data_IF_511030106253
#
_entry.id   IF_511030106253
#
_cell.length_a   1.000
_cell.length_b   1.000
_cell.length_c   1.000
_cell.angle_alpha   90.00
_cell.angle_beta   90.00
_cell.angle_gamma   90.00
#
_symmetry.space_group_name_H-M   'P 1'
#
loop_
_entity.id
_entity.type
_entity.pdbx_description
1 polymer ?
#
# COMPACT_ATOMS: atom_id res chain seq x y z
N UNK A 1 -53.83 -22.28 -31.13
CA UNK A 1 -53.35 -20.30 -30.58
C UNK A 1 -52.63 -19.92 -31.62
N UNK A 2 -53.26 -18.48 -31.70
CA UNK A 2 -52.57 -17.78 -33.07
C UNK A 2 -51.39 -17.35 -33.13
N UNK A 3 -50.46 -17.93 -33.78
CA UNK A 3 -48.72 -17.17 -34.06
C UNK A 3 -48.64 -16.01 -33.75
N UNK A 4 -49.21 -14.82 -33.66
CA UNK A 4 -49.04 -13.72 -33.38
C UNK A 4 -48.38 -13.51 -31.66
N UNK A 5 -49.37 -14.08 -31.14
CA UNK A 5 -49.11 -14.40 -29.40
C UNK A 5 -47.79 -14.40 -29.14
N UNK A 6 -47.02 -15.40 -29.18
CA UNK A 6 -45.59 -15.73 -29.22
C UNK A 6 -44.18 -14.57 -30.24
N UNK A 7 -45.10 -14.15 -30.95
CA UNK A 7 -43.76 -12.72 -31.38
C UNK A 7 -43.94 -11.69 -30.51
N UNK A 8 -45.10 -11.29 -29.86
CA UNK A 8 -45.20 -10.29 -29.04
C UNK A 8 -44.68 -10.72 -27.48
N UNK A 9 -44.61 -12.13 -27.14
CA UNK A 9 -43.88 -12.37 -26.05
C UNK A 9 -42.53 -12.38 -26.34
N UNK A 10 -42.14 -12.51 -27.04
CA UNK A 10 -40.32 -12.56 -27.75
C UNK A 10 -39.94 -11.30 -27.44
N UNK A 11 -41.13 -10.39 -27.79
CA UNK A 11 -40.92 -9.07 -28.20
C UNK A 11 -40.69 -8.10 -26.88
N UNK A 12 -41.25 -8.60 -25.81
CA UNK A 12 -41.52 -8.40 -24.53
C UNK A 12 -39.89 -8.65 -24.20
N UNK A 13 -39.95 -9.79 -24.24
CA UNK A 13 -39.28 -10.84 -23.42
C UNK A 13 -37.43 -9.51 -23.51
N UNK A 14 -37.19 -9.62 -25.09
CA UNK A 14 -36.18 -8.52 -25.51
C UNK A 14 -36.06 -7.39 -24.65
N UNK A 15 -37.41 -6.35 -25.02
CA UNK A 15 -36.72 -5.51 -24.33
C UNK A 15 -36.92 -5.42 -22.73
N UNK A 16 -37.33 -6.55 -22.29
CA UNK A 16 -36.82 -6.62 -20.50
C UNK A 16 -35.73 -7.03 -21.14
N UNK A 17 -34.76 -7.38 -21.63
CA UNK A 17 -33.22 -8.00 -21.47
C UNK A 17 -32.67 -6.58 -21.93
N UNK A 18 -32.79 -6.10 -22.51
CA UNK A 18 -32.39 -4.75 -22.95
C UNK A 18 -32.43 -3.88 -22.19
N UNK A 19 -33.14 -3.49 -21.06
CA UNK A 19 -33.26 -2.95 -19.84
C UNK A 19 -32.09 -3.69 -18.90
N UNK A 20 -32.67 -4.70 -18.32
CA UNK A 20 -31.65 -5.06 -17.69
C UNK A 20 -30.06 -4.77 -18.23
N UNK A 21 -29.44 -5.06 -19.28
CA UNK A 21 -28.20 -4.68 -19.83
C UNK A 21 -27.97 -3.56 -19.54
N UNK A 22 -29.17 -2.43 -19.87
CA UNK A 22 -28.96 -0.79 -20.10
C UNK A 22 -28.33 -1.33 -18.39
N UNK A 23 -29.20 -1.33 -16.95
CA UNK A 23 -29.23 -0.65 -16.08
C UNK A 23 -27.93 -1.67 -15.38
N UNK A 24 -27.47 -3.03 -16.23
CA UNK A 24 -26.16 -3.33 -15.73
C UNK A 24 -24.78 -2.68 -15.74
N UNK A 25 -24.98 -1.96 -17.67
CA UNK A 25 -23.95 -1.32 -17.54
C UNK A 25 -24.18 -0.05 -16.62
N UNK A 26 -25.07 0.86 -16.75
CA UNK A 26 -24.98 1.88 -15.19
C UNK A 26 -23.99 1.06 -14.02
N UNK A 27 -24.60 -0.20 -13.92
CA UNK A 27 -24.09 -0.35 -12.50
C UNK A 27 -22.38 -0.45 -12.05
N UNK A 28 -22.07 -1.21 -13.53
CA UNK A 28 -20.62 -1.64 -13.70
C UNK A 28 -19.70 -0.62 -14.46
N UNK A 29 -20.43 0.72 -14.44
CA UNK A 29 -19.56 2.06 -14.76
C UNK A 29 -19.30 2.61 -13.03
N UNK A 30 -20.36 2.66 -12.31
CA UNK A 30 -20.53 2.91 -11.03
C UNK A 30 -18.87 2.47 -10.04
N UNK A 31 -19.22 1.03 -10.30
CA UNK A 31 -18.38 0.36 -9.87
C UNK A 31 -16.77 0.41 -10.15
N UNK A 32 -16.43 0.33 -11.30
CA UNK A 32 -15.17 0.52 -12.14
C UNK A 32 -14.68 2.10 -11.84
N UNK A 33 -15.57 2.96 -11.35
CA UNK A 33 -15.07 4.59 -10.98
C UNK A 33 -14.57 4.62 -10.12
N UNK A 34 -15.31 3.79 -8.81
CA UNK A 34 -15.08 3.42 -7.68
C UNK A 34 -13.48 2.66 -7.06
N UNK A 35 -13.89 1.67 -8.10
CA UNK A 35 -12.54 0.85 -7.57
C UNK A 35 -11.02 1.75 -8.10
N UNK A 36 -11.32 2.84 -9.13
CA UNK A 36 -10.21 3.28 -9.75
C UNK A 36 -10.22 4.77 -8.46
N UNK A 37 -11.17 5.05 -7.97
CA UNK A 37 -10.64 6.07 -6.87
C UNK A 37 -9.93 4.99 -5.52
N UNK A 38 -10.69 4.29 -5.18
CA UNK A 38 -9.83 3.28 -4.24
C UNK A 38 -8.43 3.12 -4.72
N UNK A 39 -7.84 2.61 -6.11
CA UNK A 39 -7.02 2.05 -6.46
C UNK A 39 -5.59 3.24 -6.10
N UNK A 40 -6.51 4.49 -6.21
CA UNK A 40 -5.76 5.86 -6.49
C UNK A 40 -5.66 6.17 -5.31
N UNK A 41 -6.44 6.30 -4.19
CA UNK A 41 -6.33 6.46 -2.75
C UNK A 41 -5.18 5.86 -1.91
N UNK A 42 -4.79 4.17 -2.42
CA UNK A 42 -4.15 3.37 -2.00
C UNK A 42 -2.79 3.62 -2.58
N UNK A 43 -2.16 4.15 -3.64
CA UNK A 43 -1.71 4.66 -4.41
C UNK A 43 -1.10 5.76 -4.10
N UNK A 44 -1.53 6.74 -3.50
CA UNK A 44 -1.56 7.90 -2.72
C UNK A 44 -1.01 7.77 -0.89
N UNK A 45 -1.72 6.68 -0.83
CA UNK A 45 -1.28 6.14 0.85
C UNK A 45 0.18 5.96 0.76
N UNK A 46 0.78 4.66 0.11
CA UNK A 46 1.96 4.52 -0.16
C UNK A 46 3.14 5.34 -0.67
N UNK A 47 2.47 5.83 -1.15
CA UNK A 47 3.35 7.71 -1.50
C UNK A 47 3.58 8.08 -0.38
N UNK A 48 2.91 8.73 0.14
CA UNK A 48 3.03 9.49 1.63
C UNK A 48 3.43 8.60 2.52
N UNK A 49 2.80 7.01 3.08
CA UNK A 49 4.21 6.60 3.96
C UNK A 49 6.04 6.45 3.73
N UNK A 50 5.61 5.88 2.00
CA UNK A 50 7.10 6.18 1.84
C UNK A 50 8.12 7.85 1.43
N UNK A 51 7.06 8.43 1.02
CA UNK A 51 7.58 9.89 1.07
C UNK A 51 8.07 11.00 2.04
N UNK A 52 6.81 10.77 3.08
CA UNK A 52 6.74 11.43 4.20
C UNK A 52 8.01 11.18 5.03
N UNK A 53 8.59 10.64 5.32
CA UNK A 53 9.90 10.18 5.81
C UNK A 53 11.61 10.47 5.27
N UNK A 54 11.07 10.23 3.71
CA UNK A 54 12.11 10.56 2.58
C UNK A 54 12.08 12.38 3.21
N UNK A 55 10.84 13.19 3.00
CA UNK A 55 11.06 14.14 2.58
C UNK A 55 11.08 15.21 4.42
N UNK A 56 10.94 14.31 5.01
CA UNK A 56 11.30 14.11 6.72
C UNK A 56 13.15 13.96 6.12
N UNK A 57 13.38 13.40 5.92
CA UNK A 57 15.42 13.16 5.91
C UNK A 57 16.00 14.46 5.11
N UNK A 58 15.03 14.73 4.06
CA UNK A 58 15.88 15.93 2.62
C UNK A 58 15.49 17.14 3.82
N UNK A 59 14.43 17.45 4.36
CA UNK A 59 14.15 18.65 4.72
C UNK A 59 14.20 19.00 6.35
N UNK A 60 14.54 18.25 7.31
CA UNK A 60 14.88 18.70 8.47
C UNK A 60 15.79 17.46 9.04
N UNK A 61 16.44 16.42 8.34
CA UNK A 61 17.73 15.81 8.64
C UNK A 61 18.86 16.16 8.09
N UNK A 62 18.70 16.73 7.02
CA UNK A 62 19.49 17.19 6.43
C UNK A 62 20.98 17.86 7.22
N UNK A 63 20.26 19.24 7.61
CA UNK A 63 21.08 19.86 8.29
C UNK A 63 21.96 19.40 9.65
N UNK A 64 20.76 18.10 10.41
CA UNK A 64 21.38 17.65 11.76
C UNK A 64 22.26 16.49 11.62
N UNK A 65 22.41 16.09 10.02
CA UNK A 65 23.35 14.90 9.44
C UNK A 65 24.96 15.36 9.38
N UNK A 66 24.37 16.72 8.96
CA UNK A 66 25.69 17.83 8.74
C UNK A 66 26.30 18.03 10.08
N UNK A 67 25.63 18.32 11.07
CA UNK A 67 25.62 18.75 12.35
C UNK A 67 26.01 17.38 12.79
N UNK A 68 25.84 16.05 12.42
CA UNK A 68 26.24 14.97 13.72
C UNK A 68 27.41 14.22 12.38
N UNK A 69 27.52 15.02 11.35
CA UNK A 69 28.78 14.01 10.86
C UNK A 69 28.31 12.87 9.86
N UNK A 70 28.76 13.26 8.49
CA UNK A 70 28.43 11.57 7.57
C UNK A 70 29.09 10.14 8.29
N UNK A 71 29.64 10.28 9.28
CA UNK A 71 30.49 9.55 10.30
C UNK A 71 28.95 8.26 10.68
N UNK A 72 29.07 7.36 10.11
CA UNK A 72 28.44 5.95 10.76
C UNK A 72 29.38 5.59 11.88
N UNK A 73 30.14 6.13 11.84
CA UNK A 73 31.02 5.96 13.19
C UNK A 73 31.05 6.95 14.45
N UNK A 74 30.16 7.78 14.25
CA UNK A 74 29.33 8.83 15.65
C UNK A 74 27.90 8.15 15.63
N UNK A 75 27.20 7.69 14.61
CA UNK A 75 26.42 6.80 14.86
C UNK A 75 26.14 5.53 15.65
N UNK A 76 27.45 4.60 15.10
CA UNK A 76 27.50 3.61 15.71
C UNK A 76 28.29 3.81 17.15
N UNK A 77 28.88 4.49 17.43
CA UNK A 77 29.58 5.03 18.88
C UNK A 77 28.12 5.27 19.99
N UNK A 78 27.01 6.55 18.78
CA UNK A 78 26.14 6.73 20.10
C UNK A 78 25.33 5.41 20.37
N UNK A 79 25.17 4.43 19.33
CA UNK A 79 24.60 3.17 19.72
C UNK A 79 24.89 2.18 20.39
N UNK A 80 25.99 2.57 20.10
CA UNK A 80 27.03 1.63 21.30
C UNK A 80 26.78 1.94 22.64
N UNK A 81 27.30 3.50 22.80
CA UNK A 81 27.22 4.08 24.76
C UNK A 81 25.85 3.78 25.21
N UNK A 82 24.39 3.07 24.25
CA UNK A 82 23.36 2.83 25.27
C UNK A 82 23.82 1.91 25.64
N UNK A 83 23.11 1.38 26.94
CA UNK A 83 23.06 0.27 27.64
C UNK A 83 22.90 -0.91 27.88
N UNK A 84 21.55 -0.55 26.94
CA UNK A 84 20.74 -2.27 26.36
C UNK A 84 21.62 -2.86 25.41
N UNK A 85 22.36 -1.98 24.35
CA UNK A 85 22.57 -2.17 23.24
C UNK A 85 24.07 -2.62 23.55
N UNK A 86 24.79 -2.75 24.40
CA UNK A 86 25.79 -3.27 24.69
C UNK A 86 25.61 -4.69 25.39
N UNK A 87 24.37 -4.87 25.83
CA UNK A 87 24.18 -6.39 26.67
C UNK A 87 24.05 -7.05 25.69
N UNK A 88 22.78 -6.58 24.77
CA UNK A 88 22.36 -7.13 23.62
C UNK A 88 23.55 -7.71 22.68
N UNK A 89 24.89 -6.79 21.93
CA UNK A 89 25.61 -7.08 21.46
C UNK A 89 26.79 -8.60 21.97
N UNK A 90 27.19 -7.96 23.32
CA UNK A 90 27.43 -9.32 24.19
C UNK A 90 27.03 -10.44 24.27
N UNK A 91 26.06 -10.32 24.38
CA UNK A 91 24.92 -11.52 24.39
C UNK A 91 24.80 -12.29 23.30
N UNK A 92 24.85 -11.97 22.09
CA UNK A 92 25.26 -12.18 20.80
C UNK A 92 26.14 -13.13 20.42
N UNK A 93 27.33 -12.38 21.05
CA UNK A 93 28.46 -13.13 20.69
C UNK A 93 28.99 -14.08 21.97
N UNK A 94 29.05 -14.35 22.85
CA UNK A 94 28.51 -14.88 23.70
C UNK A 94 28.28 -16.28 23.16
N UNK A 95 26.96 -16.21 22.88
CA UNK A 95 26.22 -16.83 21.78
C UNK A 95 26.81 -17.62 20.67
N UNK A 96 27.17 -16.70 19.74
CA UNK A 96 27.92 -17.42 19.10
C UNK A 96 29.36 -18.15 18.87
N UNK A 97 29.78 -17.61 20.00
CA UNK A 97 31.10 -18.08 20.09
C UNK A 97 30.88 -20.17 21.17
N UNK A 98 29.46 -20.57 21.73
CA UNK A 98 29.43 -21.95 22.10
C UNK A 98 28.75 -22.39 21.05
N UNK A 99 28.08 -21.71 19.46
CA UNK A 99 27.43 -22.67 18.83
C UNK A 99 28.77 -22.56 17.35
N UNK A 100 29.85 -21.59 17.56
CA UNK A 100 30.72 -22.21 16.60
C UNK A 100 32.26 -23.16 16.74
N UNK A 101 31.75 -24.10 17.83
CA UNK A 101 32.38 -25.22 17.59
C UNK A 101 31.50 -26.09 17.19
#
# INVERSE_FOLDING_TARGET
MPPSYEHSQIKELMEENRKLLEENNGLLRKIHRNALFGFWLRLFWYIFLIGLPFALYFYFLEPYFAALGSSYEVFSTGIQEIPGWKQFNAAIDNFKAHTGE
#
